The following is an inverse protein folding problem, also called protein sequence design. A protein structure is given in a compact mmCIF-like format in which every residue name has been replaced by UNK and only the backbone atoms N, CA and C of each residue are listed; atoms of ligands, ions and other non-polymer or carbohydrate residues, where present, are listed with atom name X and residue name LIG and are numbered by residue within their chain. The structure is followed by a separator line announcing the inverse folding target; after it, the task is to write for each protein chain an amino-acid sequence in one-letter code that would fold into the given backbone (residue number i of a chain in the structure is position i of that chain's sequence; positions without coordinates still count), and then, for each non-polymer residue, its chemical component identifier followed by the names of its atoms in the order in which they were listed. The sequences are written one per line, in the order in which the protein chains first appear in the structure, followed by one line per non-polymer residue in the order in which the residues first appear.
data_IF_791645332791
#
_entry.id   IF_791645332791
#
_cell.length_a   1.000
_cell.length_b   1.000
_cell.length_c   1.000
_cell.angle_alpha   90.00
_cell.angle_beta   90.00
_cell.angle_gamma   90.00
#
_symmetry.space_group_name_H-M   'P 1'
#
loop_
_entity.id
_entity.type
_entity.pdbx_description
1 polymer ?
#
# COMPACT_ATOMS: atom_id res chain seq x y z
N UNK A 1 17.09 34.33 -8.46
CA UNK A 1 16.68 33.75 -6.98
C UNK A 1 16.85 32.48 -6.87
N UNK A 2 17.90 31.99 -6.19
CA UNK A 2 18.32 30.78 -6.06
C UNK A 2 17.34 29.56 -5.29
N UNK A 3 16.68 28.65 -6.36
CA UNK A 3 15.81 27.58 -6.22
C UNK A 3 16.58 26.38 -5.60
N UNK A 4 16.16 26.00 -4.33
CA UNK A 4 16.71 25.55 -3.45
C UNK A 4 16.30 23.81 -4.20
N UNK A 5 17.27 23.21 -4.45
CA UNK A 5 17.45 21.78 -5.17
C UNK A 5 17.27 21.07 -3.49
N UNK A 6 16.24 20.72 -3.16
CA UNK A 6 15.70 19.75 -2.16
C UNK A 6 17.12 18.49 -2.37
N UNK A 7 17.70 18.17 -1.08
CA UNK A 7 18.94 17.40 -2.20
C UNK A 7 18.13 15.76 -2.68
N UNK A 8 18.91 15.29 -3.43
CA UNK A 8 18.66 13.90 -4.13
C UNK A 8 18.52 12.82 -3.37
N UNK A 9 18.89 12.96 -1.78
CA UNK A 9 18.66 11.91 -0.76
C UNK A 9 17.16 12.21 -0.44
N UNK A 10 16.33 13.21 0.10
CA UNK A 10 15.70 13.56 0.57
C UNK A 10 14.38 13.18 -0.41
N UNK A 11 14.58 13.20 -1.41
CA UNK A 11 13.43 12.70 -2.20
C UNK A 11 13.56 11.02 -2.85
N UNK A 12 14.32 10.43 -2.09
CA UNK A 12 14.93 8.92 -2.46
C UNK A 12 14.13 8.36 -1.14
N UNK A 13 14.28 9.25 0.26
CA UNK A 13 13.81 8.77 1.38
C UNK A 13 12.71 9.00 1.35
N UNK A 14 11.78 9.79 0.99
CA UNK A 14 9.79 10.35 0.74
C UNK A 14 9.33 9.24 -0.38
N UNK A 15 10.27 8.59 -1.48
CA UNK A 15 9.58 7.19 -2.66
C UNK A 15 9.71 5.87 -1.56
N UNK A 16 10.51 5.98 -0.82
CA UNK A 16 10.75 4.55 -0.11
C UNK A 16 9.90 4.39 1.40
N UNK A 17 9.37 5.88 1.78
CA UNK A 17 8.47 6.05 2.52
C UNK A 17 7.08 5.61 2.41
N UNK A 18 7.10 6.43 0.96
CA UNK A 18 5.25 6.03 0.05
C UNK A 18 5.64 4.87 -0.48
N UNK A 19 6.28 3.99 -0.38
CA UNK A 19 6.40 2.04 -0.81
C UNK A 19 6.24 1.40 0.69
N UNK A 20 7.02 1.83 1.62
CA UNK A 20 6.80 1.19 3.05
C UNK A 20 4.76 1.74 3.52
N UNK A 21 4.43 2.94 3.08
CA UNK A 21 2.82 3.02 3.41
C UNK A 21 2.53 2.49 2.82
N UNK A 22 2.12 2.22 1.25
CA UNK A 22 1.70 1.34 0.49
C UNK A 22 1.85 0.30 0.68
N UNK A 23 2.44 -0.76 1.12
CA UNK A 23 2.68 -2.12 1.36
C UNK A 23 1.95 -2.34 2.41
N UNK A 24 2.26 -1.24 3.69
CA UNK A 24 1.51 -1.52 4.78
C UNK A 24 -0.08 -1.51 4.62
N UNK A 25 -0.59 -0.63 3.91
CA UNK A 25 -1.84 -0.63 3.61
C UNK A 25 -2.32 -1.83 2.64
N UNK A 26 -1.70 -1.97 1.91
CA UNK A 26 -1.94 -3.29 1.28
C UNK A 26 -1.99 -4.67 2.27
N UNK A 27 -0.91 -4.62 3.30
CA UNK A 27 -1.60 -6.00 4.02
C UNK A 27 -2.24 -5.81 4.99
N UNK A 28 -2.60 -4.71 5.28
CA UNK A 28 -3.48 -4.20 6.30
C UNK A 28 -5.20 -4.53 5.27
N UNK A 29 -4.90 -4.13 4.35
CA UNK A 29 -6.45 -4.45 3.72
C UNK A 29 -6.48 -6.20 3.70
N UNK A 30 -5.51 -6.89 2.75
CA UNK A 30 -5.30 -8.15 2.98
C UNK A 30 -6.00 -8.93 4.47
N UNK A 31 -5.54 -8.40 5.85
CA UNK A 31 -5.78 -8.90 7.11
C UNK A 31 -7.41 -8.83 7.30
N UNK A 32 -7.92 -7.34 6.87
CA UNK A 32 -9.21 -7.30 6.68
C UNK A 32 -10.12 -7.71 5.94
N UNK A 33 -9.76 -7.71 4.93
CA UNK A 33 -10.93 -9.08 3.81
C UNK A 33 -10.50 -10.51 4.28
N UNK A 34 -9.40 -10.75 4.48
CA UNK A 34 -9.49 -12.31 5.54
C UNK A 34 -10.48 -12.27 6.94
N UNK A 35 -10.50 -11.00 7.96
CA UNK A 35 -11.23 -11.52 8.85
C UNK A 35 -12.92 -11.16 8.21
N UNK A 36 -13.20 -10.70 7.15
CA UNK A 36 -14.53 -10.46 6.77
C UNK A 36 -15.05 -11.34 6.36
N UNK A 37 -13.89 -12.40 5.82
CA UNK A 37 -14.30 -13.67 5.39
C UNK A 37 -14.48 -15.01 6.40
N UNK A 38 -13.86 -14.34 7.69
CA UNK A 38 -13.76 -15.49 8.46
C UNK A 38 -15.17 -15.32 9.57
N UNK A 39 -16.02 -14.07 9.33
CA UNK A 39 -17.02 -13.92 9.84
C UNK A 39 -18.04 -13.81 9.25
N UNK A 40 -17.98 -15.10 8.02
CA UNK A 40 -18.98 -15.36 6.71
C UNK A 40 -19.35 -14.48 5.85
N UNK A 41 -18.27 -13.05 5.67
CA UNK A 41 -18.66 -11.82 4.65
C UNK A 41 -18.05 -12.25 3.55
N UNK A 42 -17.77 -12.94 2.86
CA UNK A 42 -16.88 -13.68 1.65
C UNK A 42 -17.64 -12.39 0.56
N UNK A 43 -18.20 -12.02 0.16
CA UNK A 43 -18.41 -10.96 -0.48
C UNK A 43 -17.48 -9.78 -0.42
N UNK A 44 -17.70 -8.84 0.59
CA UNK A 44 -16.71 -7.91 1.30
C UNK A 44 -15.59 -8.22 0.92
N UNK A 45 -15.52 -9.45 1.74
CA UNK A 45 -13.74 -10.14 2.01
C UNK A 45 -13.05 -10.56 0.98
N UNK A 46 -13.77 -10.95 0.27
CA UNK A 46 -13.25 -11.14 -0.81
C UNK A 46 -12.43 -9.74 -1.96
N UNK A 47 -13.46 -9.04 -2.02
CA UNK A 47 -13.13 -7.51 -2.64
C UNK A 47 -12.16 -6.56 -1.75
N UNK A 48 -12.14 -7.01 -0.67
CA UNK A 48 -11.20 -5.66 0.08
C UNK A 48 -10.03 -7.26 -0.06
N UNK A 49 -9.59 -8.18 -0.20
CA UNK A 49 -8.16 -9.23 -0.12
C UNK A 49 -8.04 -8.53 -1.57
N UNK A 50 -8.76 -8.53 -2.65
CA UNK A 50 -8.06 -8.27 -4.17
C UNK A 50 -7.63 -6.82 -4.75
N UNK A 51 -8.55 -5.62 -3.89
CA UNK A 51 -7.97 -4.54 -3.51
C UNK A 51 -6.42 -4.34 -3.34
N UNK A 52 -6.51 -5.23 -1.70
CA UNK A 52 -5.15 -5.41 -1.18
C UNK A 52 -4.37 -5.87 -2.09
N UNK A 53 -4.38 -7.31 -2.65
CA UNK A 53 -3.34 -7.84 -3.54
C UNK A 53 -3.15 -6.89 -4.90
N UNK A 54 -4.02 -6.00 -5.18
CA UNK A 54 -3.45 -4.85 -6.55
C UNK A 54 -2.60 -3.92 -5.72
N UNK A 55 -2.94 -3.54 -4.65
CA UNK A 55 -1.99 -2.46 -4.09
C UNK A 55 -0.76 -2.94 -3.94
N UNK A 56 -0.53 -4.25 -3.58
CA UNK A 56 0.69 -5.16 -2.92
C UNK A 56 1.38 -4.91 -4.59
N UNK A 57 0.66 -5.25 -5.36
CA UNK A 57 1.60 -5.46 -6.46
C UNK A 57 1.80 -3.98 -7.14
N UNK A 58 1.03 -2.71 -7.11
CA UNK A 58 1.29 -1.67 -7.80
C UNK A 58 2.39 -1.30 -6.50
N UNK A 59 2.74 -1.58 -5.25
CA UNK A 59 3.81 -1.17 -4.30
C UNK A 59 5.28 -1.55 -4.72
N UNK A 60 5.15 -3.03 -5.28
CA UNK A 60 6.15 -3.69 -5.74
C UNK A 60 6.88 -3.25 -7.33
N UNK A 61 5.84 -2.99 -7.86
CA UNK A 61 6.00 -3.11 -9.34
C UNK A 61 6.17 -1.19 -9.53
N UNK A 62 5.82 -0.33 -8.79
CA UNK A 62 5.87 1.22 -9.32
C UNK A 62 7.29 1.52 -9.18
#
# INVERSE_FOLDING_TARGET
MSGRKIPSRFKRLQEAGWKAVLQTIAVFLLTTGAQQIQQGNYLIGGAVCVIGFILFLAANYS
#
